data_IF_916696927201
#
_entry.id   IF_916696927201
#
_cell.length_a   1.000
_cell.length_b   1.000
_cell.length_c   1.000
_cell.angle_alpha   90.00
_cell.angle_beta   90.00
_cell.angle_gamma   90.00
#
_symmetry.space_group_name_H-M   'P 1'
#
loop_
_entity.id
_entity.type
_entity.pdbx_description
1 polymer ?
#
# COMPACT_ATOMS: atom_id res chain seq x y z
N UNK A 1 -1.05 1.99 -52.74
CA UNK A 1 -1.67 3.40 -52.22
C UNK A 1 -1.99 3.23 -51.04
N UNK A 2 -1.10 3.71 -50.71
CA UNK A 2 -0.67 4.28 -49.10
C UNK A 2 -1.55 4.71 -48.87
N UNK A 3 -3.00 4.50 -47.68
CA UNK A 3 -3.25 5.81 -47.02
C UNK A 3 -2.57 5.33 -45.82
N UNK A 4 -2.00 6.84 -45.53
CA UNK A 4 -1.68 7.09 -44.08
C UNK A 4 -2.56 7.90 -43.53
N UNK A 5 -3.70 7.96 -42.65
CA UNK A 5 -4.09 9.17 -42.23
C UNK A 5 -3.39 9.25 -41.23
N UNK A 6 -3.12 10.71 -41.34
CA UNK A 6 -2.75 11.54 -40.13
C UNK A 6 -3.69 11.97 -40.02
N UNK A 7 -3.53 11.75 -38.37
CA UNK A 7 -4.51 12.61 -37.18
C UNK A 7 -4.52 12.25 -36.18
N UNK A 8 -4.04 11.03 -35.70
CA UNK A 8 -4.64 10.71 -34.02
C UNK A 8 -3.31 10.05 -33.51
N UNK A 9 -3.45 11.01 -31.84
CA UNK A 9 -2.26 11.71 -31.24
C UNK A 9 -2.00 9.91 -30.76
N UNK A 10 -0.59 9.95 -31.41
CA UNK A 10 0.75 9.60 -30.28
C UNK A 10 0.62 9.89 -29.17
N UNK A 11 -0.30 9.31 -28.04
CA UNK A 11 -0.14 9.46 -26.94
C UNK A 11 -1.06 8.20 -25.69
N UNK A 12 -0.76 7.17 -24.93
CA UNK A 12 -1.48 6.38 -24.08
C UNK A 12 -2.04 5.64 -24.49
N UNK A 13 -1.05 4.47 -24.35
CA UNK A 13 -1.42 2.85 -23.93
C UNK A 13 -1.87 3.00 -22.64
N UNK A 14 -3.30 2.91 -22.98
CA UNK A 14 -4.35 2.63 -21.63
C UNK A 14 -3.89 1.69 -20.92
N UNK A 15 -2.91 1.71 -19.79
CA UNK A 15 -2.76 0.74 -19.02
C UNK A 15 -3.83 -0.40 -18.49
N UNK A 16 -4.00 -1.49 -18.45
CA UNK A 16 -5.15 -2.20 -17.83
C UNK A 16 -5.42 -1.65 -16.23
N UNK A 17 -6.63 -1.27 -15.88
CA UNK A 17 -7.02 -1.11 -14.59
C UNK A 17 -6.36 -2.23 -13.66
N UNK A 18 -6.68 -3.10 -13.64
CA UNK A 18 -6.30 -4.21 -12.98
C UNK A 18 -4.86 -4.51 -12.71
N UNK A 19 -4.39 -4.10 -13.84
CA UNK A 19 -2.52 -3.61 -13.38
C UNK A 19 -2.09 -2.97 -13.07
N UNK A 20 -2.70 -1.54 -12.92
CA UNK A 20 -2.35 -0.73 -11.83
C UNK A 20 -2.45 -0.94 -10.37
N UNK A 21 -4.22 -1.20 -10.30
CA UNK A 21 -4.13 -1.79 -9.16
C UNK A 21 -3.55 -2.88 -8.17
N UNK A 22 -2.67 -3.71 -9.09
CA UNK A 22 -1.82 -4.69 -8.80
C UNK A 22 -0.26 -3.88 -8.15
N UNK A 23 0.15 -3.03 -9.03
CA UNK A 23 1.59 -2.31 -9.05
C UNK A 23 0.79 -1.11 -7.50
N UNK A 24 -0.25 -0.59 -7.72
CA UNK A 24 -0.50 0.71 -6.14
C UNK A 24 -1.08 -0.13 -5.33
N UNK A 25 -1.83 -1.36 -5.21
CA UNK A 25 -1.42 -2.79 -4.04
C UNK A 25 -0.02 -3.01 -3.11
N UNK A 26 1.32 -3.06 -4.41
CA UNK A 26 2.57 -3.48 -4.11
C UNK A 26 3.47 -2.38 -3.57
N UNK A 27 3.26 -0.98 -4.25
CA UNK A 27 3.26 0.39 -3.48
C UNK A 27 3.27 0.18 -2.49
N UNK A 28 1.98 0.29 -1.72
CA UNK A 28 1.10 0.33 -0.34
C UNK A 28 2.08 -0.25 0.50
N UNK A 29 1.88 -1.80 0.30
CA UNK A 29 2.68 -2.58 0.94
C UNK A 29 4.16 -2.00 1.14
N UNK A 30 4.70 -1.83 0.06
CA UNK A 30 6.59 -1.30 0.20
C UNK A 30 6.46 -0.02 1.10
N UNK A 31 5.74 0.51 1.41
CA UNK A 31 5.48 2.03 1.96
C UNK A 31 5.06 1.68 3.30
N UNK A 32 4.45 0.78 3.72
CA UNK A 32 4.09 0.75 4.99
C UNK A 32 4.72 -0.46 5.64
N UNK A 33 5.51 -1.34 4.78
CA UNK A 33 6.44 -2.47 5.50
C UNK A 33 7.57 -1.35 5.73
N UNK A 34 8.09 -0.31 5.33
CA UNK A 34 9.08 0.57 5.59
C UNK A 34 9.03 1.44 6.71
N UNK A 35 7.76 1.71 6.86
CA UNK A 35 7.18 2.89 8.40
C UNK A 35 7.33 1.55 9.25
N UNK A 36 6.68 0.48 9.32
CA UNK A 36 7.26 -0.51 10.24
C UNK A 36 7.99 -0.65 10.92
N UNK A 37 9.40 -1.23 9.78
CA UNK A 37 10.80 -1.52 10.11
C UNK A 37 11.44 -0.26 11.06
N UNK A 38 10.63 1.25 10.65
CA UNK A 38 11.70 1.97 11.02
C UNK A 38 11.11 1.90 12.74
N UNK A 39 9.59 2.05 12.56
CA UNK A 39 9.00 1.62 13.96
C UNK A 39 9.73 0.96 14.91
N UNK A 40 10.05 -0.43 14.51
CA UNK A 40 10.32 -1.55 15.27
C UNK A 40 11.86 -1.67 15.79
N UNK A 41 13.04 -0.83 14.25
CA UNK A 41 14.01 -0.29 15.27
C UNK A 41 13.99 0.52 16.08
N UNK A 42 13.20 1.72 15.83
CA UNK A 42 13.18 2.70 17.03
C UNK A 42 12.46 1.78 18.43
N UNK A 43 11.46 0.86 18.50
CA UNK A 43 11.65 0.00 19.78
C UNK A 43 12.35 -0.84 20.12
N UNK A 44 13.50 -1.28 18.94
CA UNK A 44 13.98 -2.42 19.61
C UNK A 44 15.34 -1.89 20.78
N UNK A 45 15.70 -0.75 20.47
CA UNK A 45 16.29 0.04 21.54
C UNK A 45 15.93 -0.09 22.71
N UNK A 46 14.49 -0.08 23.04
CA UNK A 46 13.73 0.47 24.20
C UNK A 46 12.88 -0.87 25.02
N UNK A 47 12.09 -2.31 23.54
CA UNK A 47 11.87 -3.32 24.31
C UNK A 47 11.69 -4.05 22.73
N UNK A 48 10.83 -5.27 23.53
CA UNK A 48 10.73 -5.94 22.05
C UNK A 48 9.73 -6.06 21.54
N UNK A 49 9.60 -6.93 20.07
CA UNK A 49 8.80 -6.22 18.74
C UNK A 49 7.33 -6.32 19.11
N UNK A 50 6.61 -6.71 20.38
CA UNK A 50 5.59 -6.77 20.39
C UNK A 50 4.56 -5.39 20.63
N UNK A 51 3.98 -4.97 19.94
CA UNK A 51 2.72 -4.28 19.81
C UNK A 51 1.70 -3.80 18.79
N UNK A 52 0.87 -3.26 19.18
CA UNK A 52 -0.11 -3.10 18.24
C UNK A 52 0.08 -2.04 17.42
N UNK A 53 -0.44 -2.27 16.08
CA UNK A 53 0.12 -0.90 14.98
C UNK A 53 -1.37 -0.69 14.32
N UNK A 54 -1.40 0.22 13.97
CA UNK A 54 -2.69 1.34 12.93
C UNK A 54 -1.68 1.20 11.58
N UNK A 55 -2.57 0.64 10.62
CA UNK A 55 -2.50 1.10 9.25
C UNK A 55 -3.21 2.05 8.61
N UNK A 56 -3.08 2.78 8.50
CA UNK A 56 -4.22 3.70 7.85
C UNK A 56 -4.00 4.23 6.55
N UNK A 57 -5.23 4.62 5.66
CA UNK A 57 -4.91 5.31 4.04
C UNK A 57 -6.46 6.04 4.28
N UNK A 58 -6.45 6.87 3.09
CA UNK A 58 -8.19 7.26 3.31
C UNK A 58 -8.82 6.16 2.40
N UNK A 59 -9.98 6.37 2.44
CA UNK A 59 -11.09 5.41 1.45
C UNK A 59 -10.91 5.04 0.34
N UNK A 60 -10.17 5.65 -0.31
CA UNK A 60 -9.76 5.72 -1.66
C UNK A 60 -9.27 4.49 -2.18
N UNK A 61 -7.85 4.60 -1.22
CA UNK A 61 -6.51 4.24 -1.35
C UNK A 61 -6.77 2.83 -0.07
N UNK A 62 -8.09 2.53 0.83
CA UNK A 62 -7.67 1.51 1.52
C UNK A 62 -7.76 -0.09 0.87
N UNK A 63 -8.62 0.19 -0.30
CA UNK A 63 -8.71 -1.58 -1.23
C UNK A 63 -6.99 -1.41 -1.54
N UNK A 64 -6.20 -0.90 -2.04
CA UNK A 64 -4.38 -0.93 -2.12
C UNK A 64 -3.99 -1.36 -1.43
N UNK A 65 -4.52 -0.47 -0.55
CA UNK A 65 -3.53 -1.19 1.32
C UNK A 65 -3.78 -2.28 1.71
N UNK A 66 -5.20 -3.39 1.27
CA UNK A 66 -5.48 -4.40 1.91
C UNK A 66 -4.80 -5.57 0.86
N UNK A 67 -4.73 -4.47 -0.14
CA UNK A 67 -3.74 -5.26 -1.36
C UNK A 67 -5.18 -6.56 -2.24
N UNK A 68 -5.13 -6.71 -3.39
CA UNK A 68 -5.63 -8.02 -4.14
C UNK A 68 -5.74 -9.15 -3.50
N UNK A 69 -6.95 -9.69 -3.29
CA UNK A 69 -7.19 -11.07 -2.48
C UNK A 69 -7.05 -10.86 -0.65
N UNK A 70 -6.44 -10.09 -0.68
CA UNK A 70 -5.89 -9.45 0.93
C UNK A 70 -4.58 -10.09 1.13
N UNK A 71 -3.43 -9.83 -0.03
CA UNK A 71 -2.69 -9.95 -0.27
C UNK A 71 -1.51 -9.30 0.56
N UNK A 72 -1.48 -7.84 0.69
CA UNK A 72 -1.14 -7.39 1.48
C UNK A 72 -1.47 -7.87 3.36
N UNK A 73 -2.89 -7.85 3.76
CA UNK A 73 -3.00 -8.05 5.18
C UNK A 73 -2.56 -9.80 5.15
N UNK A 74 -2.20 -10.47 4.22
CA UNK A 74 -1.50 -11.85 4.58
C UNK A 74 -0.03 -12.11 4.75
N UNK A 75 0.26 -11.32 3.79
CA UNK A 75 2.02 -11.24 4.01
C UNK A 75 2.40 -10.80 5.21
N UNK A 76 1.66 -9.49 6.11
CA UNK A 76 1.86 -8.78 7.28
C UNK A 76 1.82 -9.66 8.02
N UNK A 77 0.47 -10.62 8.21
CA UNK A 77 0.52 -11.49 9.39
C UNK A 77 1.25 -12.56 9.02
N UNK A 78 1.82 -12.74 8.35
CA UNK A 78 2.59 -14.07 7.71
C UNK A 78 4.17 -13.90 8.62
N UNK A 79 4.33 -12.67 8.24
CA UNK A 79 6.20 -12.27 7.85
C UNK A 79 6.26 -11.21 9.71
N UNK A 80 5.13 -11.15 10.37
CA UNK A 80 5.18 -10.50 11.61
C UNK A 80 4.22 -11.14 12.70
N UNK A 81 3.74 -11.95 12.54
CA UNK A 81 3.24 -13.09 13.69
C UNK A 81 2.96 -12.30 14.71
N UNK A 82 4.24 -12.01 15.59
CA UNK A 82 3.77 -11.31 16.94
C UNK A 82 3.77 -9.70 17.27
N UNK A 83 3.14 -9.05 15.66
CA UNK A 83 2.49 -7.53 15.83
C UNK A 83 1.08 -7.90 15.57
N UNK A 84 0.32 -6.63 16.25
CA UNK A 84 -1.25 -6.65 16.10
C UNK A 84 -1.37 -5.67 14.83
N UNK A 85 -2.10 -5.78 14.19
CA UNK A 85 -2.48 -4.86 12.58
C UNK A 85 -3.79 -4.51 12.98
N UNK A 86 -3.96 -3.14 13.02
CA UNK A 86 -5.36 -2.65 12.75
C UNK A 86 -4.63 -1.62 11.45
N UNK A 87 -6.23 -2.24 10.32
CA UNK A 87 -6.68 -1.65 9.22
C UNK A 87 -7.72 -0.87 9.63
N UNK A 88 -7.32 1.14 9.16
CA UNK A 88 -8.34 1.86 9.70
C UNK A 88 -8.62 2.92 8.26
N UNK A 89 -8.97 3.52 8.15
CA UNK A 89 -9.23 4.99 7.13
C UNK A 89 -9.32 5.96 7.85
N UNK A 90 -8.62 6.75 7.47
CA UNK A 90 -8.13 8.08 7.76
C UNK A 90 -8.62 8.90 6.95
N UNK A 91 -9.44 10.00 6.72
CA UNK A 91 -10.24 10.63 5.59
C UNK A 91 -9.41 12.19 5.68
N UNK A 92 -8.17 12.14 6.62
CA UNK A 92 -7.09 13.37 6.25
C UNK A 92 -6.27 13.22 5.36
N UNK A 93 -5.44 11.67 4.98
CA UNK A 93 -4.63 11.34 3.89
C UNK A 93 -5.00 11.61 2.75
N UNK A 94 -3.83 11.85 1.99
CA UNK A 94 -4.79 12.05 0.44
C UNK A 94 -4.27 10.75 -0.27
N UNK A 95 -4.68 10.28 -1.77
CA UNK A 95 -4.51 9.08 -1.99
C UNK A 95 -3.30 8.70 -2.66
N UNK A 96 -3.00 7.57 -2.49
CA UNK A 96 -1.68 6.33 -2.28
C UNK A 96 -0.81 7.17 -0.96
N UNK A 97 -1.29 7.96 -0.01
CA UNK A 97 -0.31 7.90 1.17
C UNK A 97 -0.66 7.10 2.17
N UNK A 98 -0.33 6.08 2.75
CA UNK A 98 -0.37 5.66 3.97
C UNK A 98 0.52 6.05 4.77
N UNK A 99 0.03 5.79 6.01
CA UNK A 99 0.75 5.89 7.57
C UNK A 99 0.51 4.55 8.27
N UNK A 100 1.77 4.37 8.99
CA UNK A 100 1.61 3.61 10.03
C UNK A 100 1.85 3.82 11.95
N UNK A 101 1.10 3.52 12.52
CA UNK A 101 0.87 4.11 13.92
C UNK A 101 1.10 3.29 14.99
N UNK A 102 2.05 3.13 15.89
CA UNK A 102 2.05 2.56 16.94
C UNK A 102 1.24 2.84 18.19
N UNK A 103 0.33 2.05 18.24
CA UNK A 103 -0.37 2.00 19.71
C UNK A 103 -0.30 1.95 20.81
#
# INVERSE_FOLDING_TARGET
TDLITEGEAVCGHTFHPAFRQLVEGELAKESLENQLLQLLENTKKNQMPAGEFAFRSNGHSFSNMIGNAKRNKLYFAEKYPGIKIRWKTDPALEDGRYTVLKY
#
